data_IF_531965561964
#
_entry.id   IF_531965561964
#
_cell.length_a   1.000
_cell.length_b   1.000
_cell.length_c   1.000
_cell.angle_alpha   90.00
_cell.angle_beta   90.00
_cell.angle_gamma   90.00
#
_symmetry.space_group_name_H-M   'P 1'
#
loop_
_entity.id
_entity.type
_entity.pdbx_description
1 polymer ?
#
# COMPACT_ATOMS: atom_id res chain seq x y z
N UNK A 1 29.99 -69.64 17.30
CA UNK A 1 30.50 -68.43 15.92
C UNK A 1 29.66 -67.59 15.51
N UNK A 2 29.26 -66.79 16.50
CA UNK A 2 28.01 -65.64 15.79
C UNK A 2 28.81 -64.72 14.56
N UNK A 3 28.26 -64.84 13.75
CA UNK A 3 28.68 -63.59 12.63
C UNK A 3 28.67 -62.32 13.41
N UNK A 4 29.91 -61.91 13.23
CA UNK A 4 30.18 -59.76 13.89
C UNK A 4 30.04 -59.38 12.49
N UNK A 5 29.54 -60.29 11.01
CA UNK A 5 29.59 -58.95 9.90
C UNK A 5 27.99 -58.40 9.51
N UNK A 6 27.11 -58.79 10.29
CA UNK A 6 25.96 -58.18 10.22
C UNK A 6 25.50 -56.89 10.71
N UNK A 7 26.45 -56.73 11.95
CA UNK A 7 25.88 -55.42 12.35
C UNK A 7 26.65 -54.26 11.75
N UNK A 8 27.53 -53.99 11.04
CA UNK A 8 28.12 -52.76 10.54
C UNK A 8 27.55 -52.11 9.16
N UNK A 9 25.97 -53.09 8.64
CA UNK A 9 25.65 -52.56 7.51
C UNK A 9 24.66 -51.63 7.95
N UNK A 10 23.97 -52.01 9.50
CA UNK A 10 22.67 -51.64 9.77
C UNK A 10 22.96 -49.58 10.58
N UNK A 11 24.08 -49.58 10.39
CA UNK A 11 24.33 -48.09 10.87
C UNK A 11 24.72 -46.81 9.59
N UNK A 12 23.95 -47.10 8.65
CA UNK A 12 23.81 -46.18 7.68
C UNK A 12 22.63 -45.71 7.07
N UNK A 13 21.83 -45.84 8.17
CA UNK A 13 20.42 -44.44 8.37
C UNK A 13 21.12 -42.98 8.10
N UNK A 14 21.42 -42.80 7.10
CA UNK A 14 21.70 -41.67 6.53
C UNK A 14 20.76 -40.82 6.88
N UNK A 15 20.29 -39.91 8.08
CA UNK A 15 19.40 -38.96 8.31
C UNK A 15 19.68 -38.17 7.22
N UNK A 16 19.07 -37.96 6.15
CA UNK A 16 18.57 -37.30 5.18
C UNK A 16 18.00 -36.42 5.87
N UNK A 17 18.01 -34.94 6.33
CA UNK A 17 17.49 -33.50 7.12
C UNK A 17 17.22 -33.41 5.76
N UNK A 18 15.65 -33.77 4.95
CA UNK A 18 15.37 -32.83 4.26
C UNK A 18 15.11 -31.76 4.86
N UNK A 19 15.90 -30.61 4.88
CA UNK A 19 15.33 -28.89 5.04
C UNK A 19 14.56 -28.51 4.36
N UNK A 20 13.34 -28.65 5.21
CA UNK A 20 12.00 -28.03 4.43
C UNK A 20 11.85 -26.59 4.75
N UNK A 21 12.07 -25.83 3.66
CA UNK A 21 12.25 -24.84 3.32
C UNK A 21 10.45 -24.27 3.19
N UNK A 22 10.42 -23.66 4.60
CA UNK A 22 9.21 -23.34 4.45
C UNK A 22 8.82 -21.80 4.21
N UNK A 23 8.12 -21.53 3.36
CA UNK A 23 7.73 -19.70 3.47
C UNK A 23 7.07 -19.47 4.30
N UNK A 24 7.20 -18.24 5.70
CA UNK A 24 6.36 -17.74 6.35
C UNK A 24 5.10 -16.50 5.88
N UNK A 25 4.93 -16.98 6.39
CA UNK A 25 3.45 -15.54 6.07
C UNK A 25 3.66 -14.43 7.44
N UNK A 26 3.67 -13.13 7.14
CA UNK A 26 3.81 -12.37 8.01
C UNK A 26 2.53 -11.61 7.67
N UNK A 27 1.62 -11.55 8.61
CA UNK A 27 0.42 -10.87 8.20
C UNK A 27 0.44 -9.29 9.24
N UNK A 28 0.71 -8.02 8.86
CA UNK A 28 0.72 -6.72 8.92
C UNK A 28 -0.61 -6.21 8.93
N UNK A 29 -1.30 -5.59 10.23
CA UNK A 29 -2.11 -4.90 10.03
C UNK A 29 -2.04 -3.22 9.47
N UNK A 30 -2.59 -2.68 8.74
CA UNK A 30 -2.46 -1.39 7.97
C UNK A 30 -3.76 -0.40 8.86
N UNK A 31 -3.04 0.63 9.01
CA UNK A 31 -4.53 1.61 10.15
C UNK A 31 -4.39 0.78 11.40
N UNK A 32 -3.51 0.25 12.03
CA UNK A 32 -3.43 0.01 13.69
C UNK A 32 -2.58 0.94 14.31
N UNK A 33 -2.59 1.07 15.43
CA UNK A 33 -2.12 1.59 16.12
C UNK A 33 -1.53 0.25 17.63
N UNK A 34 -0.01 -0.01 17.03
CA UNK A 34 0.71 -1.22 17.36
C UNK A 34 0.60 -0.93 18.96
N UNK A 35 0.54 0.29 19.88
CA UNK A 35 0.73 -0.10 21.09
C UNK A 35 -0.76 0.08 21.60
N UNK A 36 -1.80 0.73 20.86
CA UNK A 36 -3.41 0.33 21.84
C UNK A 36 -4.26 -0.78 21.29
N UNK A 37 -3.88 -1.59 19.67
CA UNK A 37 -4.21 -2.26 18.58
C UNK A 37 -5.94 -2.07 18.55
N UNK A 38 -6.06 -0.35 18.78
CA UNK A 38 -7.18 0.46 18.34
C UNK A 38 -6.83 0.89 16.84
N UNK A 39 -7.71 1.24 15.84
CA UNK A 39 -8.02 2.19 15.40
C UNK A 39 -6.66 2.76 14.97
N UNK A 40 -5.90 3.38 13.88
CA UNK A 40 -4.66 4.20 13.68
C UNK A 40 -4.34 4.56 12.40
N UNK A 41 -3.48 4.57 12.34
CA UNK A 41 -2.18 4.78 10.98
C UNK A 41 -1.06 4.38 10.67
N UNK A 42 -1.03 3.90 11.86
CA UNK A 42 0.16 2.78 11.79
C UNK A 42 0.48 1.26 11.01
N UNK A 43 1.54 0.31 11.10
CA UNK A 43 1.56 -0.99 10.88
C UNK A 43 1.85 -1.85 12.26
N UNK A 44 0.88 -2.84 12.63
CA UNK A 44 0.69 -3.33 13.45
C UNK A 44 1.20 -4.99 12.94
N UNK A 45 2.26 -5.62 13.26
CA UNK A 45 3.52 -5.01 13.68
C UNK A 45 3.89 -3.95 12.83
N UNK A 46 4.89 -2.96 13.91
CA UNK A 46 5.80 -1.73 12.74
C UNK A 46 6.83 -2.33 12.47
N UNK A 47 7.49 -3.43 13.23
CA UNK A 47 8.62 -3.87 12.57
C UNK A 47 9.09 -5.68 12.15
N UNK A 48 8.81 -6.51 11.06
CA UNK A 48 9.16 -7.78 11.13
C UNK A 48 10.49 -7.68 10.65
N UNK A 49 10.87 -9.37 10.92
CA UNK A 49 12.43 -9.78 10.22
C UNK A 49 11.65 -11.21 9.21
N UNK A 50 11.56 -10.74 7.81
CA UNK A 50 10.83 -11.72 6.88
C UNK A 50 12.55 -12.43 6.43
N UNK A 51 12.43 -13.40 5.92
CA UNK A 51 13.56 -14.31 4.87
C UNK A 51 12.81 -13.77 3.71
N UNK A 52 14.14 -14.64 2.70
CA UNK A 52 13.85 -14.63 1.26
C UNK A 52 12.55 -15.87 0.98
N UNK A 53 11.73 -15.75 0.30
CA UNK A 53 10.84 -16.68 -0.07
C UNK A 53 9.40 -16.14 0.93
N UNK A 54 9.78 -15.57 1.83
CA UNK A 54 8.35 -15.43 2.91
C UNK A 54 7.07 -14.43 2.01
N UNK A 55 5.95 -14.60 2.75
CA UNK A 55 5.14 -13.04 1.83
C UNK A 55 4.76 -12.17 3.52
N UNK A 56 4.72 -10.84 3.08
CA UNK A 56 4.26 -10.17 4.13
C UNK A 56 2.71 -9.69 3.40
N UNK A 57 1.97 -10.22 3.86
CA UNK A 57 0.44 -9.81 4.13
C UNK A 57 -0.13 -9.01 4.87
N UNK A 58 -0.54 -7.33 3.93
CA UNK A 58 -0.93 -5.92 4.61
C UNK A 58 -2.74 -6.58 4.51
N UNK A 59 -3.40 -6.76 5.89
CA UNK A 59 -4.38 -6.33 6.07
C UNK A 59 -4.82 -4.91 6.38
N UNK A 60 -6.14 -4.68 5.65
CA UNK A 60 -6.31 -2.82 5.64
C UNK A 60 -7.52 -2.97 6.65
N UNK A 61 -7.77 -2.31 7.72
CA UNK A 61 -8.44 -2.30 8.97
C UNK A 61 -9.17 -0.91 8.26
N UNK A 62 -10.53 -0.58 9.01
CA UNK A 62 -11.55 0.45 9.06
C UNK A 62 -10.73 2.14 8.80
N UNK A 63 -11.50 2.58 7.35
CA UNK A 63 -10.39 4.01 7.38
C UNK A 63 -9.81 3.69 5.70
N UNK A 64 -9.40 4.66 5.56
CA UNK A 64 -8.50 4.58 4.13
C UNK A 64 -6.92 4.89 4.40
N UNK A 65 -6.93 4.16 4.05
CA UNK A 65 -5.43 3.12 4.21
C UNK A 65 -4.08 3.01 2.86
N UNK A 66 -2.95 2.95 2.61
CA UNK A 66 -2.18 2.48 1.61
C UNK A 66 -1.07 2.04 2.23
N UNK A 67 -0.77 1.14 1.39
CA UNK A 67 1.17 0.79 1.49
C UNK A 67 2.06 1.16 0.11
N UNK A 68 2.75 1.64 0.29
CA UNK A 68 3.79 1.72 -0.67
C UNK A 68 5.30 1.27 -0.12
N UNK A 69 5.76 1.28 -1.14
CA UNK A 69 7.72 0.74 -0.55
C UNK A 69 8.45 2.26 -1.04
N UNK A 70 9.05 2.66 0.14
CA UNK A 70 9.94 3.58 0.34
C UNK A 70 11.54 3.43 0.42
N UNK A 71 12.08 4.52 0.60
CA UNK A 71 13.55 4.51 0.55
C UNK A 71 13.76 4.75 2.56
N UNK A 72 14.73 4.49 3.19
CA UNK A 72 14.75 4.93 4.12
C UNK A 72 15.39 6.39 4.68
N UNK A 73 15.66 6.54 3.49
CA UNK A 73 15.81 8.69 3.45
C UNK A 73 14.84 9.41 3.12
N UNK A 74 14.14 8.66 2.19
CA UNK A 74 12.60 9.18 2.01
C UNK A 74 11.70 8.11 1.85
N UNK A 75 10.81 8.05 3.21
CA UNK A 75 10.43 7.29 3.77
C UNK A 75 8.74 7.94 3.10
N UNK A 76 8.22 8.72 3.33
CA UNK A 76 7.13 9.46 2.58
C UNK A 76 7.18 9.08 1.39
N UNK A 77 8.16 8.83 0.12
CA UNK A 77 7.68 8.78 -0.86
C UNK A 77 8.24 7.87 -1.77
N UNK A 78 6.73 7.20 -2.60
CA UNK A 78 7.28 5.94 -3.06
C UNK A 78 8.44 5.86 -4.03
N UNK A 79 9.41 4.49 -3.99
CA UNK A 79 10.19 4.72 -4.65
C UNK A 79 10.27 3.93 -5.92
N UNK A 80 10.50 4.49 -7.16
CA UNK A 80 10.26 3.67 -8.59
C UNK A 80 10.68 2.21 -8.74
N UNK A 81 9.40 1.75 -9.50
CA UNK A 81 9.63 0.71 -9.55
C UNK A 81 9.25 -0.30 -7.85
N UNK A 82 8.95 0.24 -6.55
CA UNK A 82 8.88 -0.51 -5.52
C UNK A 82 7.80 -0.85 -5.92
N UNK A 83 7.26 -1.78 -4.74
CA UNK A 83 5.65 -2.37 -4.67
C UNK A 83 4.88 -1.46 -4.08
N UNK A 84 3.63 -1.52 -4.74
CA UNK A 84 2.98 -0.47 -4.61
C UNK A 84 1.18 -1.10 -4.37
N UNK A 85 0.78 -1.35 -2.86
CA UNK A 85 -0.56 -2.04 -2.48
C UNK A 85 -2.00 -1.47 -2.74
N UNK A 86 -1.40 -0.23 -3.77
CA UNK A 86 -2.73 1.15 -3.58
C UNK A 86 -3.28 1.21 -2.59
N UNK A 87 -4.79 2.30 -2.95
CA UNK A 87 -5.49 2.72 -1.50
C UNK A 87 -6.54 1.60 -1.14
N UNK A 88 -6.57 1.42 -0.13
CA UNK A 88 -8.18 0.65 0.31
C UNK A 88 -8.96 1.67 1.28
N UNK A 89 -10.09 1.50 0.90
CA UNK A 89 -11.06 1.95 1.99
C UNK A 89 -11.96 1.05 2.25
N UNK A 90 -11.50 0.51 4.01
CA UNK A 90 -13.02 0.03 4.70
C UNK A 90 -13.36 0.75 5.27
N UNK A 91 -14.94 0.07 5.69
CA UNK A 91 -15.85 1.00 6.36
C UNK A 91 -15.50 1.34 8.09
N UNK A 92 -15.78 2.50 8.28
CA UNK A 92 -15.62 3.16 9.31
C UNK A 92 -16.34 2.61 10.52
N UNK A 93 -17.27 2.11 10.67
CA UNK A 93 -18.56 1.37 11.75
C UNK A 93 -17.73 0.27 12.09
N UNK A 94 -16.99 -0.43 11.08
CA UNK A 94 -16.54 -1.85 11.28
C UNK A 94 -15.37 -2.19 12.27
N UNK A 95 -15.88 -3.01 13.08
CA UNK A 95 -14.26 -3.57 14.38
C UNK A 95 -12.93 -3.54 13.93
N UNK A 96 -12.22 -3.10 14.10
CA UNK A 96 -10.80 -2.89 14.24
C UNK A 96 -10.14 -4.21 13.57
N UNK A 97 -10.64 -5.48 13.84
CA UNK A 97 -10.18 -7.02 13.30
C UNK A 97 -11.20 -7.91 12.56
N UNK A 98 -12.09 -7.34 12.40
CA UNK A 98 -13.13 -7.78 11.59
C UNK A 98 -12.70 -8.41 10.34
N UNK A 99 -13.29 -9.68 10.27
CA UNK A 99 -13.34 -10.68 9.32
C UNK A 99 -13.25 -10.16 7.75
N UNK A 100 -12.50 -10.98 6.87
CA UNK A 100 -12.68 -10.52 5.49
C UNK A 100 -12.59 -8.82 4.70
N UNK A 101 -11.18 -8.74 5.66
CA UNK A 101 -10.71 -7.33 5.53
C UNK A 101 -9.68 -7.57 4.15
N UNK A 102 -9.72 -6.60 3.33
CA UNK A 102 -8.94 -6.53 1.93
C UNK A 102 -7.43 -6.55 2.79
N UNK A 103 -7.10 -7.26 1.31
CA UNK A 103 -5.61 -8.02 1.66
C UNK A 103 -4.68 -7.82 0.51
N UNK A 104 -3.01 -7.25 0.58
CA UNK A 104 -2.34 -7.39 -0.70
C UNK A 104 -1.26 -7.87 0.35
N UNK A 105 -0.23 -8.46 -0.81
CA UNK A 105 0.37 -9.44 -0.53
C UNK A 105 1.63 -8.81 -0.82
N UNK A 106 2.92 -9.03 -0.27
CA UNK A 106 4.34 -8.31 -0.90
C UNK A 106 5.21 -10.04 -0.63
N UNK A 107 5.77 -10.42 -1.59
CA UNK A 107 7.11 -11.29 -1.83
C UNK A 107 7.83 -11.07 -1.60
N UNK A 108 8.88 -11.44 -0.58
CA UNK A 108 10.10 -11.41 0.04
C UNK A 108 10.94 -12.04 -0.81
N UNK A 109 11.33 -11.04 -1.82
CA UNK A 109 13.01 -11.40 -2.65
C UNK A 109 13.78 -11.80 -2.19
N UNK A 110 14.35 -11.25 -1.03
CA UNK A 110 15.67 -11.39 -0.62
C UNK A 110 15.76 -10.81 0.96
N UNK A 111 16.68 -10.91 1.67
CA UNK A 111 17.03 -10.91 3.32
C UNK A 111 17.20 -9.10 3.36
N UNK A 112 17.37 -8.19 2.57
CA UNK A 112 17.84 -6.71 2.32
C UNK A 112 16.60 -6.59 3.01
N UNK A 113 16.70 -4.87 3.58
CA UNK A 113 15.73 -3.91 4.15
C UNK A 113 14.83 -3.40 3.03
N UNK A 114 13.51 -3.80 3.46
CA UNK A 114 12.11 -2.86 3.02
C UNK A 114 11.38 -2.11 3.93
N UNK A 115 11.41 -1.14 3.36
CA UNK A 115 10.58 0.48 3.89
C UNK A 115 9.21 0.95 3.70
N UNK A 116 8.60 0.77 4.03
CA UNK A 116 6.95 0.86 3.65
C UNK A 116 6.02 1.48 4.44
N UNK A 117 5.74 2.69 3.84
CA UNK A 117 4.83 3.84 4.21
C UNK A 117 3.29 3.74 3.93
N UNK A 118 2.68 4.23 4.66
CA UNK A 118 1.32 3.99 4.61
C UNK A 118 0.90 5.76 4.55
N UNK A 119 -0.43 6.06 4.09
CA UNK A 119 -1.08 7.12 3.48
C UNK A 119 -0.89 8.61 4.51
N UNK A 120 -0.42 8.18 5.55
CA UNK A 120 -0.36 9.10 7.05
C UNK A 120 1.30 8.62 7.04
N UNK A 121 2.40 8.34 6.74
CA UNK A 121 3.97 8.75 6.95
C UNK A 121 4.20 9.61 7.84
N UNK A 122 3.89 10.82 7.88
CA UNK A 122 4.26 11.20 8.24
C UNK A 122 4.03 11.64 9.92
N UNK A 123 2.86 10.66 10.31
CA UNK A 123 2.96 10.94 11.50
C UNK A 123 2.96 9.47 12.16
N UNK A 124 4.19 8.47 11.34
CA UNK A 124 4.56 7.28 11.84
C UNK A 124 4.00 6.34 11.70
N UNK A 125 3.14 6.41 10.34
CA UNK A 125 2.83 5.33 9.89
C UNK A 125 3.74 4.59 8.52
N UNK A 126 4.40 4.05 9.12
CA UNK A 126 5.66 3.86 8.65
C UNK A 126 5.70 2.03 9.47
N UNK A 127 6.58 0.56 8.17
CA UNK A 127 7.06 -0.10 8.58
C UNK A 127 8.01 -0.84 8.04
N UNK A 128 9.76 -1.26 9.25
CA UNK A 128 10.46 -1.74 8.49
C UNK A 128 10.50 -3.37 8.52
N UNK A 129 10.84 -3.80 7.51
CA UNK A 129 11.32 -5.61 7.64
C UNK A 129 12.53 -5.28 7.43
N UNK A 130 12.98 -6.45 7.98
CA UNK A 130 14.94 -6.64 7.91
C UNK A 130 15.79 -4.89 8.01
N UNK A 131 14.73 -4.39 9.23
CA UNK A 131 16.09 -3.48 9.51
C UNK A 131 17.75 -3.55 10.05
N UNK A 132 18.66 -3.00 9.98
CA UNK A 132 19.57 -3.02 10.27
C UNK A 132 20.39 -1.91 11.53
N UNK A 133 21.28 -2.43 12.19
CA UNK A 133 21.71 -2.12 12.98
C UNK A 133 22.65 0.23 12.77
N UNK A 134 22.63 -0.13 11.33
CA UNK A 134 22.66 1.67 11.00
C UNK A 134 21.50 2.50 10.10
N UNK A 135 20.27 1.27 9.75
CA UNK A 135 19.13 1.63 9.28
C UNK A 135 18.49 1.22 10.23
N UNK A 136 18.20 2.05 11.48
CA UNK A 136 16.75 1.27 12.21
C UNK A 136 15.46 2.08 12.21
N UNK A 137 14.97 0.58 12.77
CA UNK A 137 13.20 0.94 12.94
C UNK A 137 12.48 2.59 12.95
N UNK A 138 13.19 3.05 14.87
CA UNK A 138 13.70 4.25 15.08
C UNK A 138 14.33 5.00 13.91
N UNK A 139 15.11 5.30 13.77
CA UNK A 139 15.18 6.05 12.44
C UNK A 139 14.54 6.37 11.13
N UNK A 140 13.42 5.45 10.68
CA UNK A 140 13.09 5.17 9.42
C UNK A 140 11.59 6.00 10.08
N UNK A 141 11.22 5.82 11.04
CA UNK A 141 10.34 6.87 11.92
C UNK A 141 10.50 8.11 11.97
N UNK A 142 11.76 8.64 12.35
CA UNK A 142 12.20 9.94 12.54
C UNK A 142 12.33 10.23 11.42
N UNK A 143 13.10 9.95 10.29
CA UNK A 143 12.67 10.13 8.88
C UNK A 143 11.40 10.50 8.78
N UNK A 144 10.38 10.19 8.83
CA UNK A 144 9.29 9.91 8.14
C UNK A 144 8.29 11.33 9.01
N UNK A 145 8.46 11.62 9.95
CA UNK A 145 8.37 13.12 11.12
C UNK A 145 8.96 14.02 10.46
N UNK A 146 9.80 14.45 9.30
CA UNK A 146 10.69 15.20 8.68
C UNK A 146 9.79 15.20 7.68
N UNK A 147 9.01 14.58 6.95
CA UNK A 147 8.71 14.56 5.89
C UNK A 147 7.49 15.65 5.56
N UNK A 148 6.86 16.03 4.45
CA UNK A 148 6.23 16.69 4.42
C UNK A 148 4.41 16.55 4.85
N UNK A 149 3.32 16.84 4.98
CA UNK A 149 2.54 16.30 5.39
C UNK A 149 1.34 16.12 3.86
N UNK A 150 1.87 15.94 3.18
CA UNK A 150 0.92 15.39 1.70
C UNK A 150 1.09 13.55 1.79
N UNK A 151 -0.56 13.10 1.65
CA UNK A 151 -0.43 11.61 1.79
C UNK A 151 0.12 11.10 0.92
N UNK A 152 0.75 10.47 1.23
CA UNK A 152 1.61 8.78 0.36
C UNK A 152 0.70 7.90 -0.49
N UNK A 153 0.40 8.77 -1.49
CA UNK A 153 -0.49 7.71 -2.64
C UNK A 153 0.38 7.93 -3.65
N UNK A 154 1.00 6.15 -3.97
CA UNK A 154 1.46 5.85 -5.74
C UNK A 154 0.33 5.73 -6.87
N UNK A 155 -0.08 6.67 -7.67
CA UNK A 155 -1.13 6.91 -8.53
C UNK A 155 -0.78 5.53 -9.20
N UNK A 156 -1.64 4.52 -9.26
CA UNK A 156 -1.56 3.21 -10.15
C UNK A 156 -1.75 3.98 -11.43
N UNK A 157 -0.11 4.00 -12.02
CA UNK A 157 -0.02 4.00 -13.36
C UNK A 157 -0.38 2.36 -14.01
N UNK A 158 -1.61 1.88 -14.40
CA UNK A 158 -1.48 0.19 -15.01
C UNK A 158 -0.98 0.88 -16.45
N UNK A 159 -0.29 0.49 -16.56
CA UNK A 159 1.04 1.10 -18.00
C UNK A 159 1.00 -0.97 -18.69
N UNK A 160 -0.41 -1.48 -18.64
CA UNK A 160 -0.45 -2.54 -19.21
C UNK A 160 -1.69 -2.12 -20.89
N UNK A 161 -0.90 -1.96 -21.77
CA UNK A 161 -1.28 -1.69 -23.04
C UNK A 161 -0.25 -1.89 -24.29
N UNK A 162 -0.17 -3.05 -24.59
CA UNK A 162 0.16 -3.23 -25.82
C UNK A 162 0.15 -2.22 -27.40
N UNK A 163 0.09 -0.91 -27.43
CA UNK A 163 0.08 -0.31 -28.57
C UNK A 163 1.01 -0.96 -29.54
N UNK A 164 0.62 -1.96 -30.64
CA UNK A 164 1.39 -2.32 -31.84
C UNK A 164 1.50 -1.51 -32.75
N UNK A 165 2.68 -1.00 -33.40
CA UNK A 165 3.18 -0.76 -34.44
C UNK A 165 2.06 -0.79 -35.65
N UNK A 166 1.61 0.02 -36.63
CA UNK A 166 1.37 -0.44 -37.77
C UNK A 166 1.36 0.94 -38.72
N UNK A 167 1.79 1.14 -39.66
CA UNK A 167 1.93 2.63 -40.26
C UNK A 167 0.30 3.35 -41.33
N UNK A 168 0.94 4.17 -41.38
CA UNK A 168 -0.18 5.40 -41.94
C UNK A 168 -0.80 4.70 -43.59
N UNK A 169 -2.00 5.75 -43.54
CA UNK A 169 -2.78 5.87 -44.82
C UNK A 169 -4.20 6.49 -44.49
N UNK A 170 -3.76 8.03 -45.39
CA UNK A 170 -4.84 9.08 -45.72
C UNK A 170 -4.87 8.35 -47.41
N UNK A 171 -5.89 8.65 -48.08
CA UNK A 171 -6.73 10.34 -48.40
C UNK A 171 -8.03 10.29 -48.61
N UNK A 172 -8.56 11.76 -48.43
CA UNK A 172 -9.81 11.91 -49.59
C UNK A 172 -10.95 11.77 -49.36
N UNK A 173 -12.23 12.75 -49.07
CA UNK A 173 -12.25 13.62 -49.54
C UNK A 173 -14.32 13.93 -49.18
N UNK A 174 -14.42 15.37 -49.31
CA UNK A 174 -15.70 15.74 -49.49
C UNK A 174 -16.79 15.65 -48.65
N UNK A 175 -17.86 16.66 -48.16
CA UNK A 175 -17.91 17.39 -48.85
C UNK A 175 -18.92 18.36 -48.14
N UNK A 176 -18.99 19.78 -47.68
CA UNK A 176 -19.97 21.34 -47.81
C UNK A 176 -20.67 21.33 -46.35
N UNK A 177 -21.22 22.18 -46.14
CA UNK A 177 -21.12 24.10 -46.53
C UNK A 177 -21.25 24.67 -44.90
N UNK A 178 -20.89 25.93 -45.16
CA UNK A 178 -21.95 27.33 -44.36
C UNK A 178 -21.71 27.40 -43.16
N UNK A 179 -21.55 28.96 -43.26
CA UNK A 179 -21.45 30.35 -42.78
C UNK A 179 -22.20 30.17 -41.93
N UNK A 180 -21.16 30.81 -40.97
CA UNK A 180 -22.88 32.07 -39.87
C UNK A 180 -21.51 32.27 -38.78
N UNK A 181 -21.20 33.61 -38.66
CA UNK A 181 -21.13 34.70 -37.28
C UNK A 181 -22.26 34.41 -36.93
N UNK A 182 -22.71 34.78 -35.64
CA UNK A 182 -23.74 35.56 -34.94
C UNK A 182 -23.56 35.79 -33.55
N UNK A 183 -23.03 36.48 -32.47
CA UNK A 183 -23.38 37.02 -31.56
C UNK A 183 -24.71 37.45 -30.78
N UNK A 184 -24.79 36.54 -29.43
CA UNK A 184 -25.78 37.20 -29.03
C UNK A 184 -26.00 36.70 -27.23
N UNK A 185 -25.76 37.71 -25.84
CA UNK A 185 -26.96 37.72 -24.82
C UNK A 185 -27.56 36.55 -24.08
N UNK A 186 -26.40 36.30 -22.69
CA UNK A 186 -27.17 36.61 -21.84
C UNK A 186 -28.75 35.72 -21.40
N UNK A 187 -28.68 35.06 -20.93
CA UNK A 187 -29.54 34.42 -19.37
C UNK A 187 -29.22 33.96 -18.15
N UNK A 188 -29.05 35.01 -17.24
CA UNK A 188 -28.84 34.44 -15.61
C UNK A 188 -30.41 34.30 -15.51
N UNK A 189 -30.56 33.74 -14.88
CA UNK A 189 -31.52 33.26 -13.91
C UNK A 189 -31.30 32.86 -12.45
N UNK A 190 -32.29 33.11 -11.91
CA UNK A 190 -32.53 33.91 -10.50
C UNK A 190 -32.73 32.33 -9.69
N UNK A 191 -32.32 32.61 -8.34
CA UNK A 191 -32.94 31.42 -7.35
C UNK A 191 -32.54 32.13 -6.33
N UNK A 192 -33.94 32.74 -5.38
CA UNK A 192 -33.73 33.01 -3.88
C UNK A 192 -34.20 32.49 -2.99
N UNK A 193 -33.80 32.29 -1.67
CA UNK A 193 -34.83 32.89 -0.78
C UNK A 193 -34.58 32.50 0.50
N UNK A 194 -34.94 32.99 1.67
CA UNK A 194 -35.19 32.86 3.09
C UNK A 194 -33.98 33.42 4.19
N UNK A 195 -33.59 34.18 4.64
CA UNK A 195 -34.68 34.49 5.79
C UNK A 195 -34.01 35.66 6.89
N UNK A 196 -34.49 36.85 6.71
CA UNK A 196 -33.88 37.69 8.37
C UNK A 196 -34.78 37.45 9.22
N UNK A 197 -34.58 36.84 10.57
CA UNK A 197 -35.33 36.96 11.74
C UNK A 197 -34.73 38.72 12.52
N UNK A 198 -35.55 39.22 12.31
CA UNK A 198 -35.95 40.79 13.58
C UNK A 198 -36.34 39.85 14.47
N UNK A 199 -35.89 40.24 16.09
CA UNK A 199 -36.34 40.40 16.85
C UNK A 199 -37.14 41.77 17.44
N UNK A 200 -38.30 42.13 17.77
CA UNK A 200 -38.52 43.01 18.76
C UNK A 200 -40.24 42.51 18.95
N UNK A 201 -40.35 42.42 20.32
CA UNK A 201 -40.20 42.83 21.47
C UNK A 201 -41.50 43.95 21.89
N UNK A 202 -42.21 43.64 23.19
CA UNK A 202 -42.67 44.23 24.22
C UNK A 202 -44.48 44.90 23.47
N UNK A 203 -45.28 44.25 24.01
CA UNK A 203 -45.89 44.88 25.13
C UNK A 203 -46.94 43.91 25.55
#
# INVERSE_FOLDING_TARGET
>A
MFDSTAVKSILLFSLYYASVVSAAVFTVGVGKDETTGRKGIGFDPSVIMPSAGDQIVFEFRSGVHSVVESTFEDPCTPKPGGFNGGVHTVADDLDVDATGLPTVTLLVNDSQPLWQAGGKCYLGGVLAANPTSSQTAAGFKENASKAGSAPVNATSTSSNTPAQTAPASSPNTNSNSAVGFVLDRVVASALGLGLLGMVTGIF
#
